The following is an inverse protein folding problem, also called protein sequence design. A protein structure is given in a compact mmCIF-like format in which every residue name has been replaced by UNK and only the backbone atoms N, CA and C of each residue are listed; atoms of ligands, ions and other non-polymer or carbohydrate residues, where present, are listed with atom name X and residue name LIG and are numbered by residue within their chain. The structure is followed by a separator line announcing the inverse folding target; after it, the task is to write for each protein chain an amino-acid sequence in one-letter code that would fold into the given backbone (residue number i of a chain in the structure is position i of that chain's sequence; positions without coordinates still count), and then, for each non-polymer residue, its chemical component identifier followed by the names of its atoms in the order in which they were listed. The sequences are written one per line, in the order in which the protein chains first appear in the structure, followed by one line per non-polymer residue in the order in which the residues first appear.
data_IF_178624802285
#
_entry.id   IF_178624802285
#
_cell.length_a   1.000
_cell.length_b   1.000
_cell.length_c   1.000
_cell.angle_alpha   90.00
_cell.angle_beta   90.00
_cell.angle_gamma   90.00
#
_symmetry.space_group_name_H-M   'P 1'
#
loop_
_entity.id
_entity.type
_entity.pdbx_description
1 polymer ?
#
# COMPACT_ATOMS: atom_id res chain seq x y z
N UNK A 1 -18.95 3.53 13.44
CA UNK A 1 -17.73 3.86 12.89
C UNK A 1 -17.29 2.81 13.98
N UNK A 2 -16.06 1.59 13.40
CA UNK A 2 -15.73 0.59 14.48
C UNK A 2 -16.55 -0.12 15.32
N UNK A 3 -17.14 -1.07 15.04
CA UNK A 3 -17.67 -2.28 15.90
C UNK A 3 -16.88 -3.62 15.81
N UNK A 4 -15.53 -3.90 15.97
CA UNK A 4 -15.10 -4.92 15.64
C UNK A 4 -14.33 -5.69 16.60
N UNK A 5 -14.60 -5.25 17.59
CA UNK A 5 -13.61 -5.80 19.32
C UNK A 5 -14.83 -6.44 20.07
N UNK A 6 -15.29 -7.52 20.04
CA UNK A 6 -15.32 -8.35 21.47
C UNK A 6 -16.08 -9.59 20.69
N UNK A 7 -15.11 -10.71 20.40
CA UNK A 7 -15.43 -12.03 20.43
C UNK A 7 -14.70 -12.49 21.75
N UNK A 8 -15.67 -13.47 22.27
CA UNK A 8 -15.00 -13.50 23.61
C UNK A 8 -13.88 -14.54 23.59
N UNK A 9 -13.18 -14.50 24.39
CA UNK A 9 -11.77 -14.98 24.68
C UNK A 9 -12.85 -16.79 25.61
N UNK A 10 -13.25 -17.51 24.45
CA UNK A 10 -12.77 -19.04 25.02
C UNK A 10 -11.59 -19.63 24.67
N UNK A 11 -12.09 -20.16 26.15
CA UNK A 11 -10.80 -21.20 26.54
C UNK A 11 -10.19 -21.58 25.58
N UNK A 12 -8.56 -22.28 26.24
CA UNK A 12 -7.72 -22.48 24.93
C UNK A 12 -8.19 -24.47 24.96
N UNK A 13 -9.04 -24.84 24.61
CA UNK A 13 -8.89 -26.37 24.34
C UNK A 13 -10.07 -26.27 22.82
N UNK A 14 -9.30 -26.97 21.87
CA UNK A 14 -10.12 -27.72 20.67
C UNK A 14 -10.69 -26.01 19.70
N UNK A 15 -10.04 -25.48 19.38
CA UNK A 15 -10.14 -24.73 17.85
C UNK A 15 -9.48 -25.40 16.97
N UNK A 16 -10.46 -26.12 16.07
CA UNK A 16 -10.01 -27.00 14.67
C UNK A 16 -8.97 -26.18 13.85
N UNK A 17 -7.68 -27.15 13.77
CA UNK A 17 -6.61 -26.74 13.22
C UNK A 17 -6.60 -25.52 11.89
N UNK A 18 -7.93 -26.03 11.45
CA UNK A 18 -8.13 -24.62 10.27
C UNK A 18 -8.30 -23.57 10.62
N UNK A 19 -8.98 -23.33 12.16
CA UNK A 19 -9.48 -21.96 12.11
C UNK A 19 -8.34 -21.09 13.20
N UNK A 20 -7.46 -21.83 13.96
CA UNK A 20 -5.87 -21.30 13.37
C UNK A 20 -5.34 -20.91 12.58
N UNK A 21 -5.42 -21.56 11.26
CA UNK A 21 -4.45 -21.28 10.40
C UNK A 21 -5.21 -20.13 9.97
N UNK A 22 -6.60 -19.79 9.54
CA UNK A 22 -7.63 -18.77 9.06
C UNK A 22 -6.96 -17.33 10.05
N UNK A 23 -6.74 -17.49 11.64
CA UNK A 23 -6.66 -16.29 12.33
C UNK A 23 -5.33 -16.34 11.94
N UNK A 24 -4.45 -16.64 12.00
CA UNK A 24 -2.71 -16.42 11.80
C UNK A 24 -2.74 -15.45 10.28
N UNK A 25 -3.51 -16.65 9.34
CA UNK A 25 -3.45 -15.44 7.84
C UNK A 25 -4.08 -14.44 7.49
N UNK A 26 -5.06 -13.91 8.64
CA UNK A 26 -6.04 -12.89 8.78
C UNK A 26 -5.04 -12.28 9.40
N UNK A 27 -4.26 -12.28 10.50
CA UNK A 27 -3.44 -11.64 11.72
C UNK A 27 -2.06 -10.98 10.70
N UNK A 28 -1.32 -12.04 10.04
CA UNK A 28 -0.34 -11.65 8.58
C UNK A 28 -0.95 -10.89 7.52
N UNK A 29 -1.96 -11.23 6.95
CA UNK A 29 -2.63 -10.29 5.87
C UNK A 29 -2.73 -8.91 6.32
N UNK A 30 -3.46 -8.66 7.77
CA UNK A 30 -3.96 -7.38 8.11
C UNK A 30 -2.32 -6.30 8.77
N UNK A 31 -0.95 -7.29 9.03
CA UNK A 31 0.25 -6.87 9.47
C UNK A 31 0.97 -5.89 7.86
N UNK A 32 0.67 -7.21 6.49
CA UNK A 32 1.15 -6.37 5.39
C UNK A 32 0.37 -5.22 4.58
N UNK A 33 -1.00 -5.48 5.01
CA UNK A 33 -2.15 -4.02 4.63
C UNK A 33 -1.45 -2.81 5.48
N UNK A 34 -1.32 -2.93 7.05
CA UNK A 34 -1.01 -1.47 7.52
C UNK A 34 0.68 -1.46 7.18
N UNK A 35 1.37 -2.14 6.39
CA UNK A 35 2.56 -1.58 6.31
C UNK A 35 2.59 -1.10 4.96
N UNK A 36 1.93 -1.45 4.03
CA UNK A 36 1.73 -1.19 2.67
C UNK A 36 0.71 0.24 2.62
N UNK A 37 0.06 0.07 3.75
CA UNK A 37 -0.74 1.59 3.85
C UNK A 37 0.19 2.63 4.07
N UNK A 38 1.57 2.46 5.14
CA UNK A 38 2.22 3.39 5.89
C UNK A 38 3.57 3.76 4.86
N UNK A 39 3.75 2.91 4.52
CA UNK A 39 4.58 3.01 2.88
C UNK A 39 4.19 3.89 1.72
N UNK A 40 2.48 3.74 1.45
CA UNK A 40 1.49 4.44 -0.02
C UNK A 40 1.49 5.80 0.97
N UNK A 41 1.59 6.26 2.45
CA UNK A 41 1.45 7.65 3.27
C UNK A 41 2.94 8.38 2.84
N UNK A 42 3.90 7.37 3.03
CA UNK A 42 5.56 8.26 3.12
C UNK A 42 5.30 8.40 1.73
N UNK A 43 5.69 7.53 1.28
CA UNK A 43 6.05 7.47 -0.16
C UNK A 43 5.27 9.08 -1.48
N UNK A 44 3.69 8.90 -0.72
CA UNK A 44 2.85 9.75 -1.25
C UNK A 44 3.26 11.36 -1.16
N UNK A 45 3.37 11.22 0.29
CA UNK A 45 4.00 12.47 0.97
C UNK A 45 5.74 13.17 0.66
N UNK A 46 6.26 12.25 0.23
CA UNK A 46 7.48 12.67 -0.40
C UNK A 46 7.70 13.20 -1.95
N UNK A 47 6.55 11.91 -2.75
CA UNK A 47 6.38 12.90 -4.28
C UNK A 47 5.77 14.34 -4.19
N UNK A 48 4.87 14.50 -3.65
CA UNK A 48 4.07 15.70 -3.17
C UNK A 48 5.28 16.53 -3.19
N UNK A 49 5.62 16.71 -1.87
CA UNK A 49 6.61 17.78 -1.42
C UNK A 49 7.59 17.78 -2.56
N UNK A 50 7.90 16.93 -3.28
CA UNK A 50 9.29 17.31 -4.15
C UNK A 50 8.52 18.22 -5.59
N UNK A 51 7.30 17.86 -5.84
CA UNK A 51 6.56 18.70 -6.79
C UNK A 51 6.59 20.16 -6.70
N UNK A 52 6.19 20.24 -5.08
CA UNK A 52 6.13 21.57 -4.73
C UNK A 52 7.45 22.67 -4.58
N UNK A 53 8.56 21.34 -4.45
CA UNK A 53 9.69 22.36 -3.88
C UNK A 53 10.03 22.47 -5.03
N UNK A 54 10.12 21.53 -6.42
CA UNK A 54 11.34 21.64 -7.22
C UNK A 54 11.70 22.62 -8.15
N UNK A 55 10.54 23.26 -8.33
CA UNK A 55 10.47 24.58 -8.58
C UNK A 55 11.18 26.00 -8.07
N UNK A 56 11.50 26.08 -7.07
CA UNK A 56 12.35 26.54 -5.65
C UNK A 56 13.71 26.20 -5.56
N UNK A 57 13.92 24.94 -5.99
CA UNK A 57 15.20 24.74 -5.98
C UNK A 57 16.54 25.40 -7.06
N UNK A 58 17.38 25.90 -6.43
CA UNK A 58 17.96 26.66 -7.13
C UNK A 58 19.15 26.31 -7.74
N UNK A 59 20.14 25.16 -7.21
CA UNK A 59 20.59 24.51 -7.54
C UNK A 59 20.58 23.56 -9.53
N UNK A 60 20.78 23.55 -10.06
CA UNK A 60 20.57 22.70 -11.25
C UNK A 60 20.61 21.33 -11.18
N UNK A 61 21.28 20.60 -10.71
CA UNK A 61 21.90 19.44 -10.20
C UNK A 61 21.10 19.20 -9.57
N UNK A 62 20.33 19.92 -8.22
CA UNK A 62 19.42 19.50 -7.21
C UNK A 62 18.23 19.23 -8.01
N UNK A 63 17.77 20.47 -8.37
CA UNK A 63 16.73 20.26 -9.17
C UNK A 63 16.27 18.94 -10.49
N UNK A 64 17.58 19.00 -11.08
CA UNK A 64 17.27 17.77 -11.76
C UNK A 64 17.01 16.33 -10.79
N UNK A 65 17.50 16.09 -9.65
CA UNK A 65 17.95 15.02 -8.77
C UNK A 65 16.66 14.67 -8.61
N UNK A 66 16.39 15.77 -8.30
CA UNK A 66 14.63 16.09 -7.47
C UNK A 66 13.43 15.06 -8.39
N UNK A 67 13.70 15.82 -10.14
CA UNK A 67 13.01 15.82 -10.82
C UNK A 67 13.27 14.22 -11.11
N UNK A 68 14.46 13.37 -11.23
CA UNK A 68 14.31 12.24 -11.66
C UNK A 68 14.00 11.09 -10.38
N UNK A 69 13.93 11.71 -9.31
CA UNK A 69 12.87 11.28 -8.48
C UNK A 69 11.25 11.61 -8.73
N UNK A 70 10.99 12.18 -8.76
CA UNK A 70 9.59 12.80 -9.13
C UNK A 70 9.12 11.54 -10.11
N UNK A 71 9.64 11.82 -11.23
CA UNK A 71 9.60 10.45 -12.45
C UNK A 71 9.65 9.37 -12.41
N UNK A 72 10.67 8.54 -11.17
CA UNK A 72 10.77 7.82 -10.68
C UNK A 72 9.46 6.93 -9.84
N UNK A 73 8.93 8.34 -9.47
CA UNK A 73 7.58 7.80 -8.41
C UNK A 73 6.88 7.62 -8.93
N UNK A 74 6.34 8.65 -9.67
CA UNK A 74 5.40 8.41 -11.33
C UNK A 74 4.91 7.00 -11.66
N UNK A 75 6.14 6.31 -12.11
CA UNK A 75 6.82 4.98 -12.43
C UNK A 75 6.04 3.91 -11.10
N UNK A 76 6.31 4.03 -10.03
CA UNK A 76 5.97 3.54 -8.65
C UNK A 76 4.13 3.54 -8.93
N UNK A 77 3.23 4.75 -9.10
CA UNK A 77 2.42 5.09 -9.05
C UNK A 77 1.51 4.44 -10.17
N UNK A 78 2.08 4.40 -11.25
CA UNK A 78 1.79 2.93 -12.08
C UNK A 78 1.76 1.39 -12.02
N UNK A 79 2.93 1.21 -11.22
CA UNK A 79 2.35 -0.15 -10.97
C UNK A 79 1.67 -0.31 -9.39
N UNK A 80 1.29 0.45 -8.63
CA UNK A 80 0.69 0.78 -7.67
C UNK A 80 -1.05 0.49 -8.19
N UNK A 81 -1.16 1.19 -9.04
CA UNK A 81 -2.68 1.62 -10.30
C UNK A 81 -2.67 -0.21 -11.19
N UNK A 82 -1.50 -0.55 -11.91
CA UNK A 82 -1.64 -2.25 -12.19
C UNK A 82 -2.25 -2.95 -11.08
N UNK A 83 -1.75 -3.27 -10.22
CA UNK A 83 -2.51 -3.85 -8.75
C UNK A 83 -3.53 -3.40 -8.34
N UNK A 84 -4.02 -2.45 -8.23
CA UNK A 84 -5.33 -1.87 -8.03
C UNK A 84 -6.33 -2.48 -9.01
N UNK A 85 -5.72 -2.24 -9.95
CA UNK A 85 -6.89 -2.65 -11.43
C UNK A 85 -7.49 -3.98 -11.43
N UNK A 86 -6.26 -5.46 -10.92
CA UNK A 86 -6.18 -6.35 -10.81
C UNK A 86 -7.47 -7.22 -9.60
N UNK A 87 -7.24 -5.85 -8.72
CA UNK A 87 -8.43 -6.38 -8.08
C UNK A 87 -10.04 -6.30 -8.09
N UNK A 88 -10.17 -5.03 -9.36
CA UNK A 88 -11.30 -4.27 -9.90
C UNK A 88 -12.42 -5.65 -9.95
N UNK A 89 -12.32 -6.56 -11.02
CA UNK A 89 -12.71 -7.85 -11.15
C UNK A 89 -13.53 -8.58 -10.18
N UNK A 90 -12.89 -9.63 -9.60
CA UNK A 90 -12.86 -10.39 -8.17
C UNK A 90 -13.81 -9.44 -7.32
N UNK A 91 -13.88 -7.94 -6.82
CA UNK A 91 -14.52 -7.21 -6.08
C UNK A 91 -15.51 -7.04 -6.65
N UNK A 92 -16.00 -6.86 -8.10
CA UNK A 92 -16.98 -6.41 -8.74
C UNK A 92 -18.01 -7.98 -9.08
N UNK A 93 -17.25 -9.03 -9.26
CA UNK A 93 -17.91 -10.46 -8.76
C UNK A 93 -18.39 -10.71 -7.00
N UNK A 94 -17.81 -10.39 -6.15
CA UNK A 94 -17.93 -10.50 -5.17
C UNK A 94 -19.10 -9.44 -4.82
N UNK A 95 -19.10 -8.43 -5.11
CA UNK A 95 -20.80 -7.49 -4.98
C UNK A 95 -22.19 -7.92 -5.80
N UNK A 96 -21.71 -8.65 -7.18
CA UNK A 96 -23.32 -9.13 -8.02
C UNK A 96 -23.81 -9.61 -6.85
N UNK A 97 -23.63 -10.49 -5.69
CA UNK A 97 -24.70 -11.25 -5.11
C UNK A 97 -25.69 -10.74 -4.37
N UNK A 98 -25.37 -8.81 -4.41
CA UNK A 98 -26.67 -8.45 -3.42
C UNK A 98 -27.07 -7.36 -5.02
N UNK A 99 -28.61 -7.37 -5.10
CA UNK A 99 -29.23 -6.42 -6.11
C UNK A 99 -28.58 -4.94 -5.81
N UNK A 100 -28.08 -4.40 -5.18
CA UNK A 100 -27.17 -2.71 -4.71
C UNK A 100 -25.77 -2.61 -5.46
N UNK A 101 -25.56 -0.98 -6.63
CA UNK A 101 -24.43 -0.75 -6.77
C UNK A 101 -23.61 -0.57 -5.71
N UNK A 102 -23.71 -0.96 -4.28
CA UNK A 102 -22.22 -0.59 -3.16
C UNK A 102 -21.47 -1.80 -2.98
N UNK A 103 -20.23 -1.37 -3.13
CA UNK A 103 -19.37 -2.14 -2.71
C UNK A 103 -19.17 -2.74 -1.35
N UNK A 104 -20.16 -3.96 -0.85
CA UNK A 104 -20.14 -3.85 0.55
C UNK A 104 -19.24 -4.70 1.01
N UNK A 105 -19.28 -5.21 2.75
CA UNK A 105 -18.34 -6.05 3.08
C UNK A 105 -17.20 -7.09 2.53
N UNK A 106 -18.30 -7.74 1.59
CA UNK A 106 -17.75 -8.73 0.98
C UNK A 106 -16.79 -8.60 0.15
N UNK A 107 -16.99 -7.01 -0.87
CA UNK A 107 -15.60 -6.43 -1.62
C UNK A 107 -14.32 -6.12 -1.29
N UNK A 108 -14.47 -5.48 0.40
CA UNK A 108 -13.60 -5.32 1.04
C UNK A 108 -12.98 -6.34 1.38
N UNK A 109 -13.29 -7.92 1.42
CA UNK A 109 -12.75 -8.86 2.46
C UNK A 109 -12.06 -9.80 0.72
N UNK A 110 -12.34 -9.86 -0.35
CA UNK A 110 -11.83 -10.26 -1.45
C UNK A 110 -10.80 -9.00 -2.10
N UNK A 111 -10.90 -8.04 -1.73
CA UNK A 111 -9.64 -6.72 -2.16
C UNK A 111 -8.58 -7.45 -1.38
N UNK A 112 -8.58 -7.10 -0.15
CA UNK A 112 -7.42 -8.04 0.46
C UNK A 112 -7.08 -9.37 0.58
N UNK A 113 -7.92 -10.25 -0.03
CA UNK A 113 -7.56 -11.55 -0.44
C UNK A 113 -7.07 -12.09 -1.77
N UNK A 114 -7.64 -10.69 -2.98
CA UNK A 114 -6.61 -10.80 -4.11
C UNK A 114 -5.15 -10.06 -4.23
N UNK A 115 -5.04 -9.18 -3.36
CA UNK A 115 -3.82 -8.28 -3.11
C UNK A 115 -2.78 -9.05 -1.95
N UNK A 116 -3.61 -9.84 -1.20
CA UNK A 116 -2.61 -10.39 -0.02
C UNK A 116 -2.48 -11.78 -0.39
N UNK A 117 -3.43 -12.76 -0.90
CA UNK A 117 -3.43 -13.80 -1.17
C UNK A 117 -2.62 -14.42 -1.83
N UNK A 118 -2.01 -15.45 -1.16
CA UNK A 118 -0.89 -16.56 -1.42
C UNK A 118 -1.01 -16.66 -2.99
N UNK A 119 -1.67 -16.99 -3.68
CA UNK A 119 -2.07 -17.73 -5.42
C UNK A 119 -2.43 -16.56 -6.05
N UNK A 120 -2.84 -15.40 -5.46
CA UNK A 120 -2.96 -14.14 -6.49
C UNK A 120 -2.54 -12.90 -6.19
N UNK A 121 -1.78 -12.64 -5.91
CA UNK A 121 -1.15 -11.01 -5.35
C UNK A 121 0.19 -11.22 -4.72
N UNK A 122 0.23 -11.86 -3.51
CA UNK A 122 1.17 -11.78 -2.54
C UNK A 122 2.15 -11.51 -3.33
N UNK A 123 3.10 -12.05 -4.00
CA UNK A 123 4.02 -11.73 -4.84
C UNK A 123 4.36 -10.56 -5.38
N UNK A 124 3.51 -10.03 -6.22
CA UNK A 124 3.42 -8.87 -6.74
C UNK A 124 3.52 -7.52 -6.22
N UNK A 125 2.91 -7.77 -4.65
CA UNK A 125 2.17 -6.78 -4.11
C UNK A 125 3.58 -6.73 -2.87
N UNK A 126 4.41 -7.71 -2.71
CA UNK A 126 4.92 -7.40 -2.02
C UNK A 126 6.56 -7.10 -2.68
N UNK A 127 6.60 -7.06 -4.24
CA UNK A 127 7.74 -6.86 -5.04
C UNK A 127 7.36 -5.43 -5.11
N UNK A 128 6.48 -4.92 -5.01
CA UNK A 128 6.03 -3.23 -5.18
C UNK A 128 6.15 -2.95 -3.41
N UNK A 129 5.84 -3.33 -2.53
CA UNK A 129 6.57 -3.01 -0.87
C UNK A 129 7.66 -2.85 -1.22
N UNK A 130 8.56 -3.55 -1.92
CA UNK A 130 10.22 -3.65 -1.43
C UNK A 130 10.76 -1.90 -2.57
N UNK A 131 10.13 -2.30 -3.50
CA UNK A 131 10.56 -1.66 -4.34
C UNK A 131 9.85 0.13 -3.80
N UNK A 132 9.11 0.21 -3.25
CA UNK A 132 8.33 1.60 -2.81
C UNK A 132 9.38 1.95 -1.11
N UNK A 133 9.93 0.92 -0.35
CA UNK A 133 10.75 1.06 0.33
C UNK A 133 12.08 1.33 0.60
N UNK A 134 12.43 0.61 -1.01
CA UNK A 134 14.13 1.18 -1.94
C UNK A 134 14.26 2.43 -2.21
N UNK A 135 12.50 2.67 -3.03
CA UNK A 135 12.71 4.47 -3.05
C UNK A 135 12.77 5.28 -2.33
N UNK A 136 11.96 4.92 -0.89
CA UNK A 136 11.82 6.07 0.14
C UNK A 136 13.05 5.95 0.89
N UNK A 137 14.18 4.93 0.75
CA UNK A 137 15.50 5.22 1.66
C UNK A 137 16.56 6.18 0.34
N UNK A 138 16.21 5.64 -0.70
CA UNK A 138 17.12 6.85 -1.72
C UNK A 138 17.05 8.06 -1.65
N UNK A 139 15.20 8.13 -1.71
CA UNK A 139 14.75 9.66 -1.72
C UNK A 139 16.10 10.50 -0.33
N UNK A 140 15.57 9.97 0.70
CA UNK A 140 15.90 10.40 1.75
C UNK A 140 17.21 10.44 2.32
N UNK A 141 18.24 10.01 1.36
CA UNK A 141 19.86 10.00 1.20
C UNK A 141 20.11 10.89 0.51
N UNK A 142 18.89 11.35 -0.35
CA UNK A 142 19.39 11.89 -1.55
C UNK A 142 18.98 13.38 -1.88
N UNK A 143 17.55 13.58 -0.90
CA UNK A 143 16.89 15.21 -1.85
C UNK A 143 16.63 15.52 -0.32
N UNK A 144 16.32 14.72 1.02
CA UNK A 144 15.98 15.56 2.07
C UNK A 144 16.84 16.71 2.47
N UNK A 145 18.08 16.62 2.44
CA UNK A 145 19.02 17.84 2.49
C UNK A 145 18.62 19.24 1.41
N UNK A 146 18.57 18.38 0.01
CA UNK A 146 17.81 19.87 -0.81
C UNK A 146 16.64 20.44 -0.48
N UNK A 147 15.93 19.33 0.15
CA UNK A 147 14.42 19.62 0.45
C UNK A 147 14.01 20.64 1.41
N UNK A 148 15.44 20.50 2.71
CA UNK A 148 14.90 21.26 4.12
C UNK A 148 15.79 22.94 3.38
N UNK A 149 16.59 22.63 2.75
CA UNK A 149 17.22 24.17 2.32
C UNK A 149 17.52 24.15 0.43
N UNK A 150 16.00 24.42 -0.28
CA UNK A 150 16.38 24.65 -1.41
C UNK A 150 17.09 25.75 -2.75
N UNK A 151 16.93 26.50 -1.73
CA UNK A 151 17.90 27.77 -1.91
C UNK A 151 19.55 27.96 -1.68
N UNK A 152 20.10 27.10 -1.05
CA UNK A 152 21.42 26.93 -0.82
C UNK A 152 22.09 25.62 -1.73
#
# INVERSE_FOLDING_TARGET
MIQFLEAPLSTPSTQPKSQIWISCLYRSNTAHLSELWLLLIQFSGKVKRSEEMAPIVRILENRQMVKEFIESGERLMGKLRALLKKCESPMLKASKKREAAQLGKNSGIEFIVTIFGVDRGMDKTERFMQSVRLWNLRFDAACEDILERPTQ
#
